data_IF_607114003736
#
_entry.id   IF_607114003736
#
_cell.length_a   1.000
_cell.length_b   1.000
_cell.length_c   1.000
_cell.angle_alpha   90.00
_cell.angle_beta   90.00
_cell.angle_gamma   90.00
#
_symmetry.space_group_name_H-M   'P 1'
#
loop_
_entity.id
_entity.type
_entity.pdbx_description
1 polymer ?
#
# COMPACT_ATOMS: atom_id res chain seq x y z
N UNK A 1 -3.40 11.31 -33.83
CA UNK A 1 -5.09 12.38 -34.33
C UNK A 1 -4.71 13.55 -33.10
N UNK A 2 -4.77 14.65 -34.07
CA UNK A 2 -4.66 16.11 -32.93
C UNK A 2 -5.95 16.26 -32.48
N UNK A 3 -5.50 17.33 -30.97
CA UNK A 3 -6.62 17.23 -30.08
C UNK A 3 -7.78 17.80 -30.97
N UNK A 4 -7.56 19.24 -31.24
CA UNK A 4 -9.13 19.46 -32.41
C UNK A 4 -10.02 18.26 -32.85
N UNK A 5 -9.31 17.41 -33.45
CA UNK A 5 -10.49 16.33 -33.93
C UNK A 5 -10.80 15.23 -32.98
N UNK A 6 -10.38 15.04 -31.49
CA UNK A 6 -10.89 14.37 -31.25
C UNK A 6 -11.87 15.28 -30.14
N UNK A 7 -11.62 16.67 -30.08
CA UNK A 7 -12.44 17.75 -30.11
C UNK A 7 -14.14 17.73 -30.58
N UNK A 8 -13.89 17.65 -32.06
CA UNK A 8 -14.63 18.09 -32.82
C UNK A 8 -15.54 16.47 -32.96
N UNK A 9 -15.08 15.13 -32.49
CA UNK A 9 -15.70 13.88 -32.83
C UNK A 9 -16.27 13.98 -31.53
N UNK A 10 -16.20 14.85 -30.44
CA UNK A 10 -17.05 14.57 -28.83
C UNK A 10 -18.06 15.76 -29.04
N UNK A 11 -18.32 16.50 -30.33
CA UNK A 11 -19.18 17.62 -30.53
C UNK A 11 -19.12 18.91 -29.82
N UNK A 12 -17.38 19.32 -29.71
CA UNK A 12 -17.14 19.98 -28.64
C UNK A 12 -17.49 21.50 -29.25
N UNK A 13 -16.79 21.49 -30.86
CA UNK A 13 -16.95 22.65 -31.32
C UNK A 13 -18.16 23.21 -31.37
N UNK A 14 -18.40 24.46 -31.02
CA UNK A 14 -19.86 24.83 -31.28
C UNK A 14 -19.76 25.23 -32.66
N UNK A 15 -21.11 24.71 -33.40
CA UNK A 15 -21.62 25.05 -34.80
C UNK A 15 -22.27 26.32 -34.63
N UNK A 16 -21.31 27.47 -34.52
CA UNK A 16 -21.56 28.74 -34.89
C UNK A 16 -21.39 28.57 -36.67
N UNK A 17 -22.94 28.36 -37.01
CA UNK A 17 -22.59 28.82 -38.62
C UNK A 17 -22.99 30.54 -38.66
N UNK A 18 -21.54 30.51 -39.31
CA UNK A 18 -21.47 31.60 -40.96
C UNK A 18 -20.48 31.68 -41.53
N UNK A 19 -20.04 31.42 -43.00
CA UNK A 19 -19.34 32.01 -43.80
C UNK A 19 -18.21 33.34 -43.23
N UNK A 20 -17.13 33.45 -42.96
CA UNK A 20 -15.72 34.16 -43.35
C UNK A 20 -14.33 33.83 -42.61
N UNK A 21 -13.28 33.93 -43.01
CA UNK A 21 -12.16 34.13 -43.43
C UNK A 21 -11.70 33.30 -41.73
N UNK A 22 -9.79 32.97 -42.26
CA UNK A 22 -9.44 32.03 -41.57
C UNK A 22 -8.60 33.03 -39.98
N UNK A 23 -9.06 33.29 -39.32
CA UNK A 23 -8.29 34.23 -38.00
C UNK A 23 -7.76 32.47 -37.25
N UNK A 24 -6.66 32.76 -36.09
CA UNK A 24 -5.74 32.26 -35.79
C UNK A 24 -6.06 31.24 -34.74
N UNK A 25 -5.71 30.28 -34.02
CA UNK A 25 -6.29 28.89 -33.65
C UNK A 25 -7.37 29.11 -32.67
N UNK A 26 -8.53 28.73 -32.35
CA UNK A 26 -9.51 29.73 -31.31
C UNK A 26 -8.86 28.91 -30.34
N UNK A 27 -8.97 29.63 -29.38
CA UNK A 27 -8.66 29.09 -27.99
C UNK A 27 -9.15 28.30 -27.45
N UNK A 28 -8.65 27.09 -26.66
CA UNK A 28 -9.32 25.81 -26.59
C UNK A 28 -10.22 26.65 -25.35
N UNK A 29 -11.86 25.71 -25.10
CA UNK A 29 -12.63 25.86 -24.42
C UNK A 29 -12.39 25.79 -22.99
N UNK A 30 -12.67 26.55 -21.82
CA UNK A 30 -12.41 26.83 -20.26
C UNK A 30 -12.52 25.29 -20.10
N UNK A 31 -11.59 24.09 -19.57
CA UNK A 31 -11.51 23.17 -18.78
C UNK A 31 -13.03 22.44 -18.47
N UNK A 32 -13.29 23.82 -17.27
CA UNK A 32 -14.79 23.24 -16.53
C UNK A 32 -16.14 23.24 -17.54
N UNK A 33 -15.71 23.86 -18.55
CA UNK A 33 -17.27 23.54 -19.71
C UNK A 33 -17.20 21.92 -20.21
N UNK A 34 -15.66 22.02 -20.87
CA UNK A 34 -15.53 20.76 -21.25
C UNK A 34 -15.84 19.51 -20.23
N UNK A 35 -15.29 19.75 -18.80
CA UNK A 35 -15.67 19.31 -17.99
C UNK A 35 -17.33 18.74 -17.58
N UNK A 36 -18.09 19.69 -17.64
CA UNK A 36 -19.80 19.61 -17.43
C UNK A 36 -19.96 18.64 -18.77
N UNK A 37 -19.20 19.21 -20.37
CA UNK A 37 -20.26 18.32 -21.26
C UNK A 37 -19.71 16.97 -21.10
N UNK A 38 -18.76 16.82 -20.76
CA UNK A 38 -18.05 15.03 -20.80
C UNK A 38 -19.00 14.57 -19.68
N UNK A 39 -19.54 15.16 -18.60
CA UNK A 39 -20.45 14.47 -17.68
C UNK A 39 -21.52 14.47 -18.05
N UNK A 40 -22.70 14.96 -19.35
CA UNK A 40 -23.54 15.08 -19.58
C UNK A 40 -23.77 13.92 -20.61
N UNK A 41 -22.46 13.48 -21.80
CA UNK A 41 -22.54 12.76 -21.95
C UNK A 41 -22.06 11.17 -21.67
N UNK A 42 -21.47 11.01 -20.89
CA UNK A 42 -21.19 10.18 -19.61
C UNK A 42 -22.17 9.55 -18.88
N UNK A 43 -23.35 10.43 -18.43
CA UNK A 43 -24.23 9.70 -17.68
C UNK A 43 -25.61 9.20 -18.95
N UNK A 44 -25.64 10.22 -19.91
CA UNK A 44 -26.52 9.97 -20.95
C UNK A 44 -26.16 8.21 -21.72
N UNK A 45 -24.79 7.76 -21.66
CA UNK A 45 -24.23 6.69 -21.95
C UNK A 45 -24.25 5.74 -21.36
N UNK A 46 -24.54 5.79 -20.07
CA UNK A 46 -24.38 4.66 -18.80
C UNK A 46 -25.34 3.82 -18.97
N UNK A 47 -26.41 3.37 -20.31
CA UNK A 47 -27.19 2.72 -20.47
C UNK A 47 -27.02 1.44 -21.51
N UNK A 48 -25.89 2.21 -22.26
CA UNK A 48 -25.48 1.83 -23.32
C UNK A 48 -24.01 1.57 -23.64
N UNK A 49 -23.82 -0.18 -23.28
CA UNK A 49 -22.30 -0.42 -23.01
C UNK A 49 -21.24 0.03 -24.18
N UNK A 50 -22.13 -0.46 -25.60
CA UNK A 50 -21.15 0.20 -26.66
C UNK A 50 -20.79 1.49 -26.68
N UNK A 51 -21.81 2.16 -26.44
CA UNK A 51 -21.20 3.40 -26.69
C UNK A 51 -20.14 4.14 -25.32
N UNK A 52 -20.52 3.69 -24.22
CA UNK A 52 -20.03 4.40 -23.11
C UNK A 52 -18.30 3.73 -22.92
N UNK A 53 -18.49 2.42 -23.72
CA UNK A 53 -16.74 1.87 -24.33
C UNK A 53 -16.34 2.70 -25.39
N UNK A 54 -16.37 3.19 -25.99
CA UNK A 54 -16.31 4.07 -27.18
C UNK A 54 -15.94 5.50 -26.73
N UNK A 55 -16.55 5.94 -25.77
CA UNK A 55 -16.90 7.58 -25.05
C UNK A 55 -15.66 7.50 -24.10
N UNK A 56 -15.75 6.09 -23.22
CA UNK A 56 -14.03 6.04 -22.05
C UNK A 56 -13.22 5.93 -22.73
N UNK A 57 -13.20 5.48 -24.07
CA UNK A 57 -11.73 5.65 -24.86
C UNK A 57 -11.37 7.05 -25.60
N UNK A 58 -12.22 7.53 -25.60
CA UNK A 58 -12.28 9.16 -26.33
C UNK A 58 -12.11 9.69 -25.26
N UNK A 59 -12.43 9.38 -23.82
CA UNK A 59 -11.93 10.42 -22.93
C UNK A 59 -10.50 9.93 -22.54
N UNK A 60 -9.81 8.68 -22.57
CA UNK A 60 -8.54 8.36 -22.17
C UNK A 60 -8.06 8.80 -23.18
N UNK A 61 -7.90 8.88 -24.50
CA UNK A 61 -7.22 9.45 -25.49
C UNK A 61 -7.10 11.39 -24.97
N UNK A 62 -8.11 11.94 -24.85
CA UNK A 62 -8.24 12.96 -24.62
C UNK A 62 -7.49 13.52 -23.34
N UNK A 63 -7.59 12.47 -22.63
CA UNK A 63 -6.06 12.60 -21.37
C UNK A 63 -5.26 12.79 -21.96
N UNK A 64 -4.66 11.46 -22.89
CA UNK A 64 -2.96 11.41 -22.82
C UNK A 64 -2.82 11.93 -23.63
N UNK A 65 -3.69 13.73 -24.40
CA UNK A 65 -2.92 13.66 -25.50
C UNK A 65 -2.83 15.43 -25.03
N UNK A 66 -3.89 15.80 -23.83
CA UNK A 66 -3.99 16.92 -23.54
C UNK A 66 -2.82 17.54 -23.01
N UNK A 67 -2.72 19.22 -23.05
CA UNK A 67 -1.47 19.59 -22.32
C UNK A 67 -2.16 19.94 -20.68
N UNK A 68 -0.94 19.34 -19.80
CA UNK A 68 -0.91 19.19 -18.66
C UNK A 68 -1.35 20.79 -18.04
N UNK A 69 -0.53 21.88 -18.32
CA UNK A 69 -1.09 23.25 -18.10
C UNK A 69 -2.40 23.60 -18.34
N UNK A 70 -3.38 23.50 -19.72
CA UNK A 70 -4.52 23.54 -20.01
C UNK A 70 -5.55 22.41 -18.65
N UNK A 71 -5.18 21.26 -18.57
CA UNK A 71 -5.83 20.54 -17.91
C UNK A 71 -5.87 20.88 -16.09
N UNK A 72 -4.95 21.65 -15.45
CA UNK A 72 -4.81 22.25 -14.44
C UNK A 72 -5.09 24.06 -14.49
N UNK A 73 -5.85 24.30 -15.04
CA UNK A 73 -6.12 26.06 -15.53
C UNK A 73 -7.27 26.43 -15.24
N UNK A 74 -7.65 26.82 -14.00
CA UNK A 74 -8.87 27.53 -13.08
C UNK A 74 -9.45 28.56 -14.17
N UNK A 75 -10.67 28.72 -14.16
CA UNK A 75 -11.67 30.25 -15.16
C UNK A 75 -11.29 31.35 -14.22
N UNK A 76 -11.11 31.48 -12.99
CA UNK A 76 -10.33 32.55 -12.99
C UNK A 76 -9.47 32.44 -11.80
N UNK A 77 -8.37 33.36 -11.88
CA UNK A 77 -7.62 34.31 -11.37
C UNK A 77 -7.25 34.34 -10.02
N UNK A 78 -9.02 34.70 -9.20
CA UNK A 78 -9.30 34.87 -7.75
C UNK A 78 -8.90 33.54 -7.42
N UNK A 79 -7.97 33.92 -6.10
CA UNK A 79 -7.00 33.10 -4.96
C UNK A 79 -8.32 31.85 -4.17
N UNK A 80 -8.93 30.92 -4.86
CA UNK A 80 -9.73 30.37 -4.07
C UNK A 80 -11.15 29.55 -4.97
N UNK A 81 -11.84 30.47 -5.63
CA UNK A 81 -13.01 30.04 -6.29
C UNK A 81 -13.14 29.38 -7.28
N UNK A 82 -12.08 29.73 -8.27
CA UNK A 82 -11.60 28.68 -9.71
C UNK A 82 -11.04 27.64 -9.51
N UNK A 83 -10.62 27.04 -8.03
CA UNK A 83 -9.87 25.64 -7.89
C UNK A 83 -11.18 25.06 -6.90
N UNK A 84 -12.12 25.68 -6.54
CA UNK A 84 -13.00 24.73 -5.94
C UNK A 84 -14.24 24.50 -7.67
N UNK A 85 -14.28 25.49 -8.05
CA UNK A 85 -15.28 25.03 -9.16
C UNK A 85 -14.60 23.80 -10.17
N UNK A 86 -13.32 23.99 -10.40
CA UNK A 86 -12.63 23.19 -11.03
C UNK A 86 -12.30 21.78 -10.23
N UNK A 87 -11.94 21.74 -8.82
CA UNK A 87 -12.13 20.26 -8.10
C UNK A 87 -13.80 19.70 -8.14
N UNK A 88 -14.73 20.57 -8.64
CA UNK A 88 -16.07 20.12 -8.35
C UNK A 88 -16.49 19.23 -9.92
N UNK A 89 -16.21 20.32 -10.99
CA UNK A 89 -16.02 19.77 -12.35
C UNK A 89 -15.66 18.03 -12.17
N UNK A 90 -14.19 18.23 -11.97
CA UNK A 90 -13.38 16.68 -11.85
C UNK A 90 -14.20 15.44 -11.01
N UNK A 91 -14.50 15.99 -10.19
CA UNK A 91 -15.32 15.02 -9.30
C UNK A 91 -16.51 15.02 -9.88
N UNK A 92 -17.22 15.27 -10.07
CA UNK A 92 -18.40 15.40 -11.14
C UNK A 92 -18.35 14.31 -12.59
N UNK A 93 -17.20 14.46 -13.29
CA UNK A 93 -16.69 13.97 -14.75
C UNK A 93 -16.33 12.57 -13.85
N UNK A 94 -15.77 12.39 -13.00
CA UNK A 94 -15.28 11.00 -11.80
C UNK A 94 -15.99 10.09 -11.92
N UNK A 95 -17.36 11.32 -11.19
CA UNK A 95 -18.10 10.11 -10.52
C UNK A 95 -18.94 9.66 -11.77
N UNK A 96 -18.90 10.42 -13.06
CA UNK A 96 -19.68 9.55 -14.33
C UNK A 96 -18.99 8.84 -14.79
N UNK A 97 -18.21 8.64 -15.14
CA UNK A 97 -16.85 7.82 -15.42
C UNK A 97 -17.02 6.14 -14.92
N UNK A 98 -17.19 6.46 -13.41
CA UNK A 98 -17.02 5.47 -12.04
C UNK A 98 -18.45 4.90 -12.64
N UNK A 99 -19.29 5.52 -12.88
CA UNK A 99 -21.06 5.21 -13.52
C UNK A 99 -20.97 4.53 -14.54
N UNK A 100 -20.34 4.90 -15.05
CA UNK A 100 -20.64 3.48 -16.56
C UNK A 100 -20.07 2.41 -16.12
N UNK A 101 -19.18 2.06 -15.63
CA UNK A 101 -18.76 0.92 -14.94
C UNK A 101 -19.67 0.18 -13.34
N UNK A 102 -20.40 1.08 -13.29
CA UNK A 102 -21.26 0.16 -12.11
C UNK A 102 -21.62 -1.16 -11.97
N UNK A 103 -21.47 -2.06 -11.26
CA UNK A 103 -21.98 -2.72 -10.99
C UNK A 103 -23.80 -2.97 -11.20
N UNK A 104 -24.37 -3.61 -11.59
CA UNK A 104 -25.95 -4.17 -11.77
C UNK A 104 -26.76 -3.64 -10.80
N UNK A 105 -27.52 -3.02 -10.49
CA UNK A 105 -28.28 -2.94 -9.44
C UNK A 105 -29.22 -3.98 -8.71
N UNK A 106 -29.29 -5.01 -7.44
CA UNK A 106 -30.02 -5.57 -7.14
C UNK A 106 -31.16 -4.86 -7.19
N UNK A 107 -32.53 -4.78 -7.49
CA UNK A 107 -33.65 -4.44 -6.95
C UNK A 107 -34.12 -4.92 -5.82
N UNK A 108 -34.04 -6.49 -5.78
CA UNK A 108 -34.98 -6.67 -4.44
C UNK A 108 -33.49 -8.19 -3.86
N UNK A 109 -33.10 -8.23 -2.71
CA UNK A 109 -32.47 -8.85 -1.64
C UNK A 109 -32.50 -10.33 -1.63
N UNK A 110 -33.89 -10.64 -2.64
CA UNK A 110 -33.94 -12.03 -2.53
C UNK A 110 -33.50 -12.62 -4.01
N UNK A 111 -33.23 -12.09 -5.02
CA UNK A 111 -33.37 -12.03 -6.62
C UNK A 111 -32.02 -12.15 -6.70
N UNK A 112 -31.43 -13.44 -7.27
CA UNK A 112 -29.92 -13.33 -7.79
C UNK A 112 -29.83 -12.93 -9.04
N UNK A 113 -29.40 -11.57 -9.69
CA UNK A 113 -29.06 -11.20 -11.12
C UNK A 113 -28.29 -12.42 -11.69
N UNK A 114 -28.22 -12.31 -13.14
CA UNK A 114 -27.99 -13.35 -13.58
C UNK A 114 -26.07 -12.99 -13.88
N UNK A 115 -25.49 -14.32 -13.84
CA UNK A 115 -24.25 -14.16 -14.02
C UNK A 115 -23.72 -13.45 -15.72
N UNK A 116 -24.46 -13.10 -16.56
CA UNK A 116 -24.37 -12.40 -17.62
C UNK A 116 -24.75 -11.30 -17.67
N UNK A 117 -25.20 -10.48 -16.51
CA UNK A 117 -25.02 -9.04 -16.34
C UNK A 117 -23.63 -8.17 -15.81
N UNK A 118 -23.18 -9.41 -15.52
CA UNK A 118 -21.43 -9.12 -14.60
C UNK A 118 -20.61 -8.68 -16.04
N UNK A 119 -20.83 -10.14 -16.84
CA UNK A 119 -19.42 -9.95 -18.07
C UNK A 119 -19.02 -9.01 -18.79
N UNK A 120 -19.38 -7.69 -19.07
CA UNK A 120 -19.37 -6.37 -19.65
C UNK A 120 -18.47 -5.89 -18.02
N UNK A 121 -18.85 -6.19 -16.79
CA UNK A 121 -17.89 -5.32 -15.67
C UNK A 121 -16.55 -5.35 -15.43
N UNK A 122 -15.90 -6.56 -16.05
CA UNK A 122 -14.41 -6.04 -15.47
C UNK A 122 -13.44 -5.24 -16.97
N UNK A 123 -14.84 -5.31 -18.18
CA UNK A 123 -13.57 -5.19 -19.29
C UNK A 123 -14.18 -3.66 -19.38
N UNK A 124 -15.33 -2.64 -18.91
CA UNK A 124 -15.49 -1.46 -18.55
C UNK A 124 -14.69 -0.99 -17.18
N UNK A 125 -14.74 -1.81 -16.43
CA UNK A 125 -13.61 -1.09 -15.35
C UNK A 125 -12.88 -0.95 -15.59
N UNK A 126 -11.96 -1.73 -16.08
CA UNK A 126 -10.60 -1.66 -16.82
C UNK A 126 -10.33 -0.60 -17.93
N UNK A 127 -11.23 -0.12 -18.31
CA UNK A 127 -11.23 1.06 -19.37
C UNK A 127 -11.45 2.26 -18.50
N UNK A 128 -12.30 2.11 -17.51
CA UNK A 128 -12.59 3.35 -16.50
C UNK A 128 -11.12 3.65 -15.75
N UNK A 129 -10.82 3.06 -15.48
CA UNK A 129 -9.39 2.46 -14.94
C UNK A 129 -8.15 3.27 -15.39
N UNK A 130 -8.28 2.64 -16.76
CA UNK A 130 -7.36 3.14 -17.09
C UNK A 130 -7.16 4.75 -17.69
N UNK A 131 -8.84 5.23 -18.28
CA UNK A 131 -8.95 6.71 -18.08
C UNK A 131 -8.52 7.53 -17.18
N UNK A 132 -8.94 6.71 -15.98
CA UNK A 132 -8.38 7.76 -14.89
C UNK A 132 -6.76 7.41 -14.59
N UNK A 133 -6.11 6.79 -14.63
CA UNK A 133 -4.90 6.62 -15.00
C UNK A 133 -3.81 7.47 -15.60
N UNK A 134 -4.82 7.40 -16.91
CA UNK A 134 -4.18 8.69 -17.68
C UNK A 134 -4.04 10.08 -17.17
N UNK A 135 -5.64 10.11 -16.89
CA UNK A 135 -5.17 11.82 -15.69
C UNK A 135 -4.62 12.23 -14.89
N UNK A 136 -4.16 10.93 -14.23
CA UNK A 136 -3.20 11.26 -12.67
C UNK A 136 -2.03 11.02 -13.30
N UNK A 137 -1.39 10.47 -14.63
CA UNK A 137 -0.20 10.42 -15.00
C UNK A 137 0.47 12.03 -15.05
N UNK A 138 -0.23 12.59 -15.69
CA UNK A 138 -0.59 14.32 -15.70
C UNK A 138 -0.39 14.86 -14.35
N UNK A 139 -0.66 14.70 -13.41
CA UNK A 139 -0.75 15.55 -12.23
C UNK A 139 0.99 14.80 -11.24
N UNK A 140 1.29 13.97 -11.82
CA UNK A 140 2.61 13.59 -11.23
C UNK A 140 4.02 14.17 -11.90
N UNK A 141 3.91 14.52 -13.24
CA UNK A 141 4.64 14.83 -13.84
C UNK A 141 4.95 17.62 -13.77
N UNK A 142 4.08 17.54 -13.51
CA UNK A 142 3.79 19.00 -12.61
C UNK A 142 4.97 19.15 -11.15
N UNK A 143 6.21 18.84 -11.67
CA UNK A 143 6.95 19.88 -10.24
C UNK A 143 7.13 20.96 -10.38
N UNK A 144 6.75 21.99 -9.64
CA UNK A 144 6.84 23.41 -9.38
C UNK A 144 5.53 23.75 -8.72
N UNK A 145 5.70 25.07 -8.40
CA UNK A 145 4.87 26.62 -7.93
C UNK A 145 2.96 25.52 -7.58
N UNK A 146 2.59 24.76 -8.37
CA UNK A 146 1.10 24.15 -8.20
C UNK A 146 1.07 23.09 -7.71
N UNK A 147 2.17 22.52 -7.01
CA UNK A 147 2.23 21.00 -6.31
C UNK A 147 1.36 21.07 -5.46
N UNK A 148 0.99 22.24 -4.54
CA UNK A 148 -0.25 22.07 -3.33
C UNK A 148 -1.42 22.10 -3.70
N UNK A 149 -1.79 22.87 -5.35
CA UNK A 149 -3.29 23.04 -5.87
C UNK A 149 -3.77 21.98 -6.40
N UNK A 150 -2.75 20.75 -7.60
CA UNK A 150 -2.82 19.66 -7.86
C UNK A 150 -3.02 18.50 -7.07
N UNK A 151 -1.87 18.91 -5.69
CA UNK A 151 -2.95 18.11 -4.34
C UNK A 151 -3.90 17.74 -4.01
N UNK A 152 -4.39 19.42 -3.66
CA UNK A 152 -6.00 19.49 -3.56
C UNK A 152 -6.79 18.70 -4.16
N UNK A 153 -6.50 18.64 -6.06
CA UNK A 153 -7.25 18.54 -7.19
C UNK A 153 -7.36 16.34 -6.78
N UNK A 154 -5.73 15.79 -6.44
CA UNK A 154 -5.78 14.93 -6.27
C UNK A 154 -6.94 13.83 -5.24
N UNK A 155 -6.74 15.20 -4.14
CA UNK A 155 -7.55 14.21 -2.81
C UNK A 155 -8.90 14.77 -3.09
N UNK A 156 -9.25 15.24 -3.53
CA UNK A 156 -10.85 15.69 -4.50
C UNK A 156 -11.63 14.15 -4.87
N UNK A 157 -10.74 13.99 -6.04
CA UNK A 157 -11.15 12.65 -6.34
C UNK A 157 -10.64 11.45 -6.46
N UNK A 158 -9.20 11.39 -5.77
CA UNK A 158 -9.06 10.03 -4.97
C UNK A 158 -10.00 9.18 -3.98
N UNK A 159 -10.55 9.26 -3.24
CA UNK A 159 -11.36 8.37 -2.68
C UNK A 159 -12.44 7.91 -3.03
N UNK A 160 -13.31 8.70 -4.53
CA UNK A 160 -14.18 8.06 -5.47
C UNK A 160 -13.46 6.93 -6.51
N UNK A 161 -12.38 7.35 -6.46
CA UNK A 161 -11.59 6.45 -7.38
C UNK A 161 -10.96 5.10 -6.64
N UNK A 162 -10.15 5.56 -5.57
CA UNK A 162 -9.61 4.33 -4.58
C UNK A 162 -11.20 3.38 -4.22
N UNK A 163 -11.93 3.60 -3.71
CA UNK A 163 -13.21 2.98 -3.25
C UNK A 163 -13.79 1.84 -5.09
N UNK A 164 -13.76 2.49 -6.22
CA UNK A 164 -14.07 2.12 -7.43
C UNK A 164 -13.19 0.91 -7.72
N UNK A 165 -11.78 1.53 -7.48
CA UNK A 165 -10.85 0.45 -7.96
C UNK A 165 -10.82 -0.83 -6.90
N UNK A 166 -11.15 -0.57 -5.67
CA UNK A 166 -10.99 -1.67 -4.76
C UNK A 166 -12.43 -3.10 -5.27
N UNK A 167 -13.46 -2.25 -5.12
CA UNK A 167 -15.08 -2.57 -5.36
C UNK A 167 -14.89 -3.63 -6.89
N UNK A 168 -13.92 -3.19 -7.76
CA UNK A 168 -13.94 -3.68 -9.29
C UNK A 168 -12.85 -4.28 -8.97
N UNK A 169 -11.75 -4.77 -8.34
CA UNK A 169 -10.14 -5.41 -8.17
C UNK A 169 -9.28 -5.16 -8.90
N UNK A 170 -9.20 -3.74 -9.64
CA UNK A 170 -8.61 -2.89 -10.21
C UNK A 170 -7.38 -2.32 -9.85
N UNK A 171 -6.92 -2.66 -8.15
CA UNK A 171 -6.51 -1.59 -7.49
C UNK A 171 -4.96 -1.95 -8.18
N UNK A 172 -4.05 -0.98 -8.42
CA UNK A 172 -2.99 -1.16 -8.82
C UNK A 172 -2.08 0.03 -7.93
N UNK A 173 -0.79 -0.50 -8.14
CA UNK A 173 0.31 0.08 -7.08
C UNK A 173 0.25 1.56 -7.39
N UNK A 174 0.17 2.24 -8.50
CA UNK A 174 -0.14 3.00 -8.66
C UNK A 174 -0.70 3.94 -7.93
N UNK A 175 -1.90 3.90 -7.64
CA UNK A 175 -2.96 4.13 -6.53
C UNK A 175 -2.17 4.49 -5.58
N UNK A 176 -2.07 3.60 -4.97
CA UNK A 176 -1.02 3.69 -3.28
C UNK A 176 0.26 4.60 -3.76
N UNK A 177 0.80 5.04 -4.99
CA UNK A 177 1.77 5.97 -4.76
C UNK A 177 1.44 7.64 -4.88
N UNK A 178 -0.09 7.72 -5.55
CA UNK A 178 -0.28 9.07 -5.52
C UNK A 178 -0.74 9.64 -4.42
N UNK A 179 -1.56 9.12 -3.42
CA UNK A 179 -1.66 9.77 -2.07
C UNK A 179 -0.70 9.70 -0.71
N UNK A 180 0.16 10.81 -1.15
CA UNK A 180 1.06 10.93 0.76
C UNK A 180 0.94 11.65 1.29
N UNK A 181 1.30 11.59 2.74
CA UNK A 181 1.22 12.24 3.81
C UNK A 181 1.29 14.10 3.07
N UNK A 182 0.68 14.64 3.89
CA UNK A 182 -0.40 14.69 5.25
C UNK A 182 -1.54 14.06 5.09
N UNK A 183 -2.22 14.13 3.72
CA UNK A 183 -3.54 14.48 3.26
C UNK A 183 -4.81 12.77 2.76
N UNK A 184 -4.02 12.29 3.91
CA UNK A 184 -5.22 11.17 3.65
C UNK A 184 -6.01 10.50 4.75
N UNK A 185 -5.66 11.30 5.85
CA UNK A 185 -6.57 11.25 7.51
C UNK A 185 -7.82 11.66 6.94
N UNK A 186 -8.45 12.43 6.53
CA UNK A 186 -10.01 12.82 6.41
C UNK A 186 -10.52 11.89 5.26
N UNK A 187 -10.42 11.15 4.90
CA UNK A 187 -10.27 10.06 4.23
C UNK A 187 -10.49 8.54 4.53
N UNK A 188 -9.91 8.54 5.88
CA UNK A 188 -9.61 6.73 6.46
C UNK A 188 -11.12 6.33 6.74
N UNK A 189 -12.25 7.17 7.39
CA UNK A 189 -13.60 6.05 7.52
C UNK A 189 -13.68 5.65 5.75
N UNK A 190 -13.30 6.34 4.45
CA UNK A 190 -14.37 5.42 3.41
C UNK A 190 -13.05 4.24 2.98
N UNK A 191 -11.41 4.95 3.33
CA UNK A 191 -10.64 4.00 2.23
C UNK A 191 -10.10 2.74 3.01
N UNK A 192 -10.71 2.54 4.76
CA UNK A 192 -10.05 1.67 5.42
C UNK A 192 -11.05 0.06 5.49
N UNK A 193 -12.40 0.38 5.58
CA UNK A 193 -13.17 -0.27 4.91
C UNK A 193 -13.09 -1.08 3.97
N UNK A 194 -12.97 -0.58 2.56
CA UNK A 194 -12.56 -1.56 1.85
C UNK A 194 -11.58 -2.19 1.57
N UNK A 195 -10.47 -1.53 2.24
CA UNK A 195 -8.70 -2.37 2.66
C UNK A 195 -9.06 -3.91 3.28
N UNK A 196 -10.03 -3.57 4.20
CA UNK A 196 -10.29 -4.84 4.96
C UNK A 196 -10.74 -5.61 4.16
N UNK A 197 -11.96 -5.57 3.69
CA UNK A 197 -12.69 -6.12 2.82
C UNK A 197 -11.46 -7.06 1.45
N UNK A 198 -10.79 -6.09 1.42
CA UNK A 198 -9.44 -6.64 0.26
C UNK A 198 -8.64 -8.26 1.21
N UNK A 199 -8.02 -7.46 2.36
CA UNK A 199 -7.11 -8.01 3.02
C UNK A 199 -7.91 -9.41 3.71
N UNK A 200 -9.21 -9.80 3.67
CA UNK A 200 -9.99 -10.22 4.25
C UNK A 200 -10.31 -12.05 3.07
N UNK A 201 -9.98 -11.12 1.73
CA UNK A 201 -10.26 -11.95 0.41
C UNK A 201 -9.99 -13.18 0.31
N UNK A 202 -11.20 -14.09 -0.36
CA UNK A 202 -10.25 -15.62 0.11
C UNK A 202 -8.96 -15.96 -1.37
N UNK A 203 -9.15 -15.20 -2.49
CA UNK A 203 -7.91 -14.99 -3.27
C UNK A 203 -6.47 -14.26 -2.75
N UNK A 204 -5.75 -14.72 -2.84
CA UNK A 204 -4.20 -14.21 -2.80
C UNK A 204 -3.80 -12.86 -3.35
N UNK A 205 -3.78 -13.05 -4.70
CA UNK A 205 -3.88 -11.71 -4.96
C UNK A 205 -4.32 -10.41 -4.54
N UNK A 206 -5.61 -10.82 -4.39
CA UNK A 206 -6.56 -9.68 -3.76
C UNK A 206 -6.31 -9.21 -1.89
N UNK A 207 -5.79 -10.48 -1.86
CA UNK A 207 -5.25 -10.01 0.06
C UNK A 207 -4.06 -9.49 -0.22
N UNK A 208 -3.35 -9.68 -1.03
CA UNK A 208 -2.14 -9.22 -1.12
C UNK A 208 -2.30 -7.77 -1.53
N UNK A 209 -2.99 -7.73 -2.39
CA UNK A 209 -3.34 -6.04 -2.30
C UNK A 209 -3.93 -5.22 -1.43
N UNK A 210 -4.95 -5.49 -0.61
CA UNK A 210 -5.54 -5.44 0.75
C UNK A 210 -4.29 -4.97 1.79
N UNK A 211 -3.59 -5.97 1.79
CA UNK A 211 -2.78 -5.49 2.83
C UNK A 211 -1.33 -4.39 2.45
N UNK A 212 -1.38 -4.40 1.60
CA UNK A 212 -0.80 -2.99 0.50
C UNK A 212 -1.12 -1.77 0.34
N UNK A 213 -2.45 -1.82 0.48
CA UNK A 213 -2.86 -0.70 0.75
C UNK A 213 -3.17 -0.27 2.15
N UNK A 214 -3.68 -1.31 3.37
CA UNK A 214 -3.15 -1.16 4.58
C UNK A 214 -1.63 -0.51 5.08
N UNK A 215 -0.33 -1.40 4.48
CA UNK A 215 0.33 -0.73 4.61
C UNK A 215 0.73 0.73 4.17
N UNK A 216 0.13 1.35 3.01
CA UNK A 216 0.22 2.35 2.27
C UNK A 216 -0.47 3.56 3.38
N UNK A 217 -1.78 3.25 3.85
CA UNK A 217 -2.46 4.15 4.76
C UNK A 217 -1.45 3.98 6.70
N UNK A 218 -0.88 2.94 6.61
CA UNK A 218 0.04 3.16 7.93
C UNK A 218 0.90 3.95 7.76
N UNK A 219 1.96 3.89 6.26
CA UNK A 219 2.94 5.12 6.28
C UNK A 219 2.43 6.31 5.76
N UNK A 220 1.02 6.56 5.34
CA UNK A 220 0.87 7.84 5.21
C UNK A 220 -0.23 8.52 6.18
N UNK A 221 -0.65 8.14 7.17
CA UNK A 221 -1.64 8.87 8.38
C UNK A 221 -0.43 8.78 9.58
N UNK A 222 -1.09 10.02 10.18
CA UNK A 222 -0.27 10.32 11.10
C UNK A 222 -0.41 9.54 12.25
N UNK A 223 0.44 8.99 13.86
CA UNK A 223 0.22 7.36 14.41
C UNK A 223 -0.91 7.76 15.39
N UNK A 224 -1.03 9.68 15.62
CA UNK A 224 -2.17 10.11 16.54
C UNK A 224 -3.62 9.59 15.71
N UNK A 225 -3.99 9.89 14.68
CA UNK A 225 -5.33 9.26 13.79
C UNK A 225 -4.89 8.12 13.71
N UNK A 226 -4.69 6.97 13.94
CA UNK A 226 -4.48 6.03 13.44
C UNK A 226 -4.66 5.23 15.06
N UNK A 227 -4.68 5.86 16.03
CA UNK A 227 -4.68 5.25 17.97
C UNK A 227 -6.09 5.84 17.68
N UNK A 228 -6.82 6.81 17.74
CA UNK A 228 -7.90 7.17 17.11
C UNK A 228 -9.06 6.03 17.03
N UNK A 229 -10.01 5.77 17.54
CA UNK A 229 -11.12 5.13 17.10
C UNK A 229 -10.99 3.40 17.35
N UNK A 230 -9.40 3.06 17.59
CA UNK A 230 -9.23 1.78 17.98
C UNK A 230 -8.44 1.40 16.26
N UNK A 231 -8.24 2.07 15.31
CA UNK A 231 -8.09 1.92 14.18
C UNK A 231 -6.68 0.86 14.29
N UNK A 232 -5.57 1.97 14.53
CA UNK A 232 -4.25 0.54 14.69
C UNK A 232 -4.38 -0.63 15.17
N UNK A 233 -5.36 -0.76 15.95
CA UNK A 233 -5.78 -2.41 17.10
C UNK A 233 -6.63 -3.77 15.50
N UNK A 234 -7.71 -2.63 14.75
CA UNK A 234 -8.36 -3.07 14.03
C UNK A 234 -6.90 -4.04 12.89
N UNK A 235 -6.15 -2.65 12.31
CA UNK A 235 -5.60 -2.86 11.81
C UNK A 235 -4.34 -3.69 12.00
N UNK A 236 -4.12 -4.28 13.40
CA UNK A 236 -2.89 -5.17 14.25
C UNK A 236 -4.11 -6.33 13.51
N UNK A 237 -4.92 -6.79 14.23
CA UNK A 237 -5.58 -8.29 14.58
C UNK A 237 -5.76 -8.57 12.92
N UNK A 238 -6.27 -7.50 11.46
CA UNK A 238 -6.54 -7.96 11.13
C UNK A 238 -5.03 -8.52 9.95
N UNK A 239 -4.03 -8.22 10.15
CA UNK A 239 -2.90 -8.31 9.68
C UNK A 239 -2.60 -9.57 10.43
N UNK A 240 -2.52 -9.92 11.75
CA UNK A 240 -1.56 -10.72 12.79
C UNK A 240 -2.38 -12.05 12.17
N UNK A 241 -3.70 -12.14 11.93
CA UNK A 241 -4.36 -13.24 11.57
C UNK A 241 -3.65 -14.19 10.16
N UNK A 242 -2.96 -13.35 9.63
CA UNK A 242 -1.99 -13.82 8.33
C UNK A 242 -0.75 -14.42 8.46
N UNK A 243 -0.34 -14.01 9.16
CA UNK A 243 0.56 -15.09 10.23
C UNK A 243 0.50 -16.46 10.41
N UNK A 244 -1.00 -16.87 10.45
CA UNK A 244 -1.10 -18.24 10.39
C UNK A 244 -1.31 -18.93 9.25
N UNK A 245 -1.07 -18.27 7.76
CA UNK A 245 -1.34 -18.86 6.75
C UNK A 245 0.12 -19.25 6.21
N UNK A 246 0.25 -20.06 5.43
CA UNK A 246 1.30 -21.33 4.69
C UNK A 246 2.29 -20.23 3.35
N UNK A 247 1.19 -18.99 3.10
CA UNK A 247 1.35 -18.47 1.50
C UNK A 247 2.79 -17.48 2.02
N UNK A 248 3.70 -17.61 1.55
CA UNK A 248 5.19 -16.46 1.55
C UNK A 248 4.77 -15.34 0.52
N UNK A 249 3.75 -15.27 -0.71
CA UNK A 249 3.99 -13.96 -1.10
C UNK A 249 2.85 -12.89 -0.01
N UNK A 250 1.97 -13.46 0.68
CA UNK A 250 1.15 -12.95 1.77
C UNK A 250 1.91 -12.67 3.04
N UNK A 251 2.88 -13.77 3.34
CA UNK A 251 3.37 -13.16 4.92
C UNK A 251 4.46 -11.90 4.80
N UNK A 252 5.42 -11.81 3.44
CA UNK A 252 5.97 -10.63 3.17
C UNK A 252 5.44 -9.21 3.40
N UNK A 253 4.47 -8.96 2.44
CA UNK A 253 4.16 -7.50 2.96
C UNK A 253 3.48 -7.84 4.37
N UNK A 254 2.93 -8.26 4.29
CA UNK A 254 2.33 -8.46 6.36
C UNK A 254 3.34 -8.51 7.19
N UNK A 255 4.81 -9.06 6.99
CA UNK A 255 5.64 -8.75 8.02
C UNK A 255 6.06 -7.61 7.99
N UNK A 256 6.16 -6.60 6.44
CA UNK A 256 6.85 -4.97 6.44
C UNK A 256 5.57 -4.24 7.03
N UNK A 257 4.59 -4.34 6.71
CA UNK A 257 3.70 -3.85 7.48
C UNK A 257 3.30 -3.61 8.86
N UNK A 258 3.06 -4.99 9.53
CA UNK A 258 2.99 -4.92 10.94
C UNK A 258 4.30 -4.77 11.95
N UNK A 259 5.63 -4.35 10.97
CA UNK A 259 6.55 -4.03 11.31
C UNK A 259 7.31 -2.46 11.87
N UNK A 260 5.83 -1.37 10.15
CA UNK A 260 5.53 -0.36 10.76
C UNK A 260 4.49 0.07 11.58
N UNK A 261 3.51 -0.77 11.44
CA UNK A 261 2.40 -0.59 12.16
C UNK A 261 2.73 -0.65 13.92
N UNK A 262 3.86 -1.48 14.26
CA UNK A 262 3.97 -1.68 15.65
C UNK A 262 4.41 -0.44 16.14
N UNK A 263 5.21 0.42 15.65
CA UNK A 263 5.48 1.91 16.14
C UNK A 263 4.43 2.39 16.23
N UNK A 264 3.19 2.58 15.07
CA UNK A 264 2.20 2.92 15.74
C UNK A 264 0.97 2.88 16.69
N UNK A 265 1.66 1.61 17.39
CA UNK A 265 1.04 0.62 18.57
C UNK A 265 1.45 1.34 19.78
N UNK A 266 3.31 1.18 19.69
CA UNK A 266 3.80 1.00 20.69
C UNK A 266 5.05 1.67 20.58
N UNK A 267 5.75 1.91 21.85
CA UNK A 267 7.11 3.01 22.02
C UNK A 267 7.70 1.27 21.59
N UNK A 268 9.02 1.09 21.03
CA UNK A 268 9.98 0.02 20.43
C UNK A 268 10.77 -0.17 21.59
N UNK A 269 10.85 -1.75 21.84
CA UNK A 269 11.68 -2.18 23.18
C UNK A 269 13.31 -1.66 23.38
N UNK A 270 13.51 -1.52 21.88
CA UNK A 270 14.90 -0.73 21.93
C UNK A 270 14.96 0.33 22.10
N UNK A 271 14.38 1.10 22.42
CA UNK A 271 13.63 2.95 22.46
C UNK A 271 13.69 3.36 24.12
N UNK A 272 13.41 2.04 25.30
CA UNK A 272 12.81 2.74 26.09
C UNK A 272 13.97 2.01 27.57
N UNK A 273 14.44 3.35 27.78
CA UNK A 273 15.27 3.45 28.84
C UNK A 273 14.79 3.46 30.11
N UNK A 274 13.74 3.12 30.65
CA UNK A 274 12.97 2.55 32.06
C UNK A 274 13.20 1.84 32.16
N UNK A 275 13.73 1.06 33.49
CA UNK A 275 13.91 -0.08 34.64
C UNK A 275 12.23 -0.65 35.24
N UNK A 276 11.36 -0.31 34.49
CA UNK A 276 10.16 -1.27 34.85
C UNK A 276 9.93 -2.47 34.51
N UNK A 277 9.58 -3.98 34.67
CA UNK A 277 9.66 -5.02 34.70
C UNK A 277 8.53 -4.86 33.62
N UNK A 278 9.25 -5.21 32.23
CA UNK A 278 9.14 -5.18 31.22
C UNK A 278 8.12 -5.87 30.89
N UNK A 279 6.46 -5.98 30.99
CA UNK A 279 5.39 -7.04 30.34
C UNK A 279 5.44 -7.13 29.28
N UNK A 280 5.23 -8.41 28.22
CA UNK A 280 4.84 -8.75 27.29
C UNK A 280 3.95 -7.79 25.84
N UNK A 281 4.30 -7.41 25.44
CA UNK A 281 4.16 -6.70 24.13
C UNK A 281 3.87 -6.97 22.81
N UNK A 282 3.13 -6.56 22.27
CA UNK A 282 2.71 -6.63 21.19
C UNK A 282 3.76 -7.17 19.64
N UNK A 283 4.91 -6.28 20.06
CA UNK A 283 6.20 -7.09 19.55
C UNK A 283 7.17 -8.31 19.91
N UNK A 284 7.11 -8.68 21.46
CA UNK A 284 7.05 -9.87 21.29
C UNK A 284 6.19 -10.77 21.17
N UNK A 285 4.89 -10.56 20.50
CA UNK A 285 3.70 -11.84 20.53
C UNK A 285 3.92 -11.77 18.97
N UNK A 286 4.19 -10.93 18.17
CA UNK A 286 4.53 -10.91 16.33
C UNK A 286 5.63 -11.68 16.43
N UNK A 287 6.87 -11.73 17.64
CA UNK A 287 8.37 -12.31 17.19
C UNK A 287 8.38 -13.47 17.64
N UNK A 288 6.95 -13.79 18.82
CA UNK A 288 7.33 -15.16 19.00
C UNK A 288 6.95 -16.35 18.28
N UNK A 289 5.36 -15.72 17.68
CA UNK A 289 4.94 -16.30 16.65
C UNK A 289 6.00 -16.57 15.43
N UNK A 290 6.08 -15.75 15.15
CA UNK A 290 7.44 -16.05 13.63
C UNK A 290 8.36 -16.57 14.18
N UNK A 291 8.98 -16.28 15.07
CA UNK A 291 9.99 -17.57 15.40
C UNK A 291 9.37 -18.98 15.57
N UNK A 292 7.74 -19.07 16.06
CA UNK A 292 7.81 -20.55 16.50
C UNK A 292 7.66 -21.07 15.02
N UNK A 293 6.68 -20.63 13.87
CA UNK A 293 6.81 -21.09 12.43
C UNK A 293 8.21 -20.81 11.73
N UNK A 294 8.81 -20.68 11.87
CA UNK A 294 10.13 -20.43 11.82
C UNK A 294 11.20 -21.82 12.04
N UNK A 295 10.90 -22.12 13.43
CA UNK A 295 11.60 -23.13 14.21
C UNK A 295 10.96 -24.40 13.27
N UNK A 296 9.90 -24.23 12.63
CA UNK A 296 9.32 -25.99 11.81
C UNK A 296 9.25 -25.85 10.39
N UNK A 297 9.59 -25.18 9.92
CA UNK A 297 9.77 -24.66 8.60
C UNK A 297 10.26 -24.77 7.63
N UNK A 298 9.99 -25.92 6.05
CA UNK A 298 10.54 -26.85 5.52
C UNK A 298 10.77 -25.77 4.41
N UNK A 299 9.20 -25.25 3.75
CA UNK A 299 9.44 -24.49 2.32
C UNK A 299 10.25 -23.63 2.14
N UNK A 300 11.41 -23.35 1.26
CA UNK A 300 12.48 -22.55 1.08
C UNK A 300 11.52 -21.26 0.68
N UNK A 301 10.78 -21.03 0.05
CA UNK A 301 10.06 -19.70 -0.21
C UNK A 301 9.62 -18.94 1.27
N UNK A 302 8.87 -19.59 2.01
CA UNK A 302 8.52 -18.97 3.07
C UNK A 302 9.82 -19.04 4.14
N UNK A 303 10.87 -20.09 4.22
CA UNK A 303 12.35 -19.32 5.22
C UNK A 303 13.11 -18.17 4.56
N UNK A 304 13.17 -18.54 3.24
CA UNK A 304 13.83 -16.83 2.31
C UNK A 304 13.10 -15.49 2.91
N UNK A 305 11.32 -15.50 3.27
CA UNK A 305 10.66 -14.40 3.87
C UNK A 305 11.08 -14.50 4.80
N UNK A 306 11.07 -15.54 5.73
CA UNK A 306 11.06 -14.99 7.31
C UNK A 306 12.55 -14.57 7.84
N UNK A 307 13.50 -15.50 6.95
CA UNK A 307 15.03 -14.94 7.01
C UNK A 307 15.55 -13.50 6.65
N UNK A 308 14.75 -13.04 5.97
CA UNK A 308 14.60 -11.57 5.06
C UNK A 308 13.82 -10.47 6.35
N UNK A 309 13.29 -11.18 6.92
CA UNK A 309 12.48 -10.21 7.65
C UNK A 309 13.27 -10.06 9.50
N UNK A 310 13.24 -11.22 9.92
CA UNK A 310 13.65 -11.41 11.03
C UNK A 310 14.91 -10.34 11.47
N UNK A 311 15.57 -10.22 10.94
CA UNK A 311 16.79 -9.24 11.37
C UNK A 311 16.33 -8.24 11.89
N UNK A 312 15.36 -7.11 10.63
CA UNK A 312 14.87 -5.96 11.04
C UNK A 312 13.83 -6.06 12.39
N UNK A 313 13.11 -7.18 12.89
CA UNK A 313 12.36 -7.08 14.21
C UNK A 313 13.28 -7.83 15.18
N UNK A 314 14.70 -8.47 14.97
CA UNK A 314 15.77 -8.33 16.60
C UNK A 314 16.46 -6.80 16.34
N UNK A 315 16.73 -6.35 15.17
CA UNK A 315 16.71 -5.01 15.92
C UNK A 315 15.80 -3.78 16.52
N UNK A 316 14.25 -4.41 16.01
CA UNK A 316 13.45 -3.52 17.13
C UNK A 316 13.21 -3.90 18.30
N UNK A 317 13.52 -5.31 18.67
CA UNK A 317 13.63 -5.45 20.02
C UNK A 317 14.78 -4.78 20.60
N UNK A 318 15.97 -5.08 20.50
CA UNK A 318 17.23 -4.61 20.86
C UNK A 318 17.57 -5.96 22.36
N UNK A 319 17.48 -5.62 23.57
CA UNK A 319 17.64 -6.01 25.04
C UNK A 319 17.04 -6.83 25.23
N UNK A 320 15.73 -6.65 24.39
CA UNK A 320 14.30 -7.29 24.92
C UNK A 320 14.16 -8.68 24.11
N UNK A 321 14.79 -9.10 23.08
CA UNK A 321 15.09 -10.35 22.15
C UNK A 321 15.64 -11.36 23.16
N UNK A 322 16.39 -11.26 24.34
CA UNK A 322 17.38 -11.76 25.48
C UNK A 322 15.66 -12.56 25.91
N UNK A 323 14.50 -12.81 25.80
CA UNK A 323 13.99 -12.91 26.04
C UNK A 323 12.97 -14.16 25.17
N UNK A 324 13.71 -14.49 23.94
CA UNK A 324 13.36 -15.00 22.74
C UNK A 324 14.74 -16.15 22.37
N UNK A 325 15.80 -15.88 23.37
CA UNK A 325 17.19 -16.46 22.86
C UNK A 325 16.76 -17.70 22.53
N UNK A 326 16.47 -18.77 23.51
CA UNK A 326 16.26 -20.31 23.22
C UNK A 326 15.52 -20.39 22.06
N UNK A 327 14.87 -19.63 21.09
CA UNK A 327 14.02 -19.41 19.72
C UNK A 327 15.01 -19.35 19.11
N UNK A 328 15.08 -18.48 18.98
CA UNK A 328 16.45 -17.79 17.83
C UNK A 328 17.40 -18.78 18.10
N UNK A 329 18.10 -19.23 19.25
CA UNK A 329 19.36 -20.61 18.84
C UNK A 329 18.75 -21.13 18.23
N UNK A 330 17.89 -21.98 18.61
CA UNK A 330 17.42 -22.95 17.73
C UNK A 330 16.40 -23.07 16.06
N UNK A 331 15.96 -21.43 15.68
CA UNK A 331 15.89 -20.94 14.31
C UNK A 331 17.33 -21.04 13.50
N UNK A 332 18.86 -20.26 14.34
CA UNK A 332 19.67 -19.93 13.63
C UNK A 332 20.03 -21.44 13.66
N UNK A 333 20.08 -22.68 14.02
CA UNK A 333 21.10 -23.72 14.08
C UNK A 333 20.21 -24.20 12.74
N UNK A 334 18.84 -24.32 13.02
CA UNK A 334 17.89 -25.08 11.56
C UNK A 334 18.14 -24.00 10.33
N UNK A 335 18.47 -23.11 10.36
CA UNK A 335 18.34 -21.79 8.62
C UNK A 335 20.00 -22.47 8.70
N UNK A 336 20.95 -21.94 9.48
CA UNK A 336 22.19 -22.18 8.86
C UNK A 336 22.97 -23.68 8.86
N UNK A 337 21.43 -24.42 8.93
CA UNK A 337 21.70 -25.81 8.18
C UNK A 337 21.61 -26.08 6.85
N UNK A 338 20.79 -25.53 6.37
CA UNK A 338 19.80 -25.60 5.09
C UNK A 338 20.68 -24.58 4.45
N UNK A 339 21.55 -25.14 3.19
CA UNK A 339 21.85 -24.34 1.48
C UNK A 339 20.79 -23.67 1.41
N UNK A 340 20.98 -22.53 0.55
CA UNK A 340 20.13 -21.78 -0.17
C UNK A 340 20.82 -21.18 -1.34
N UNK A 341 20.95 -22.21 -2.65
CA UNK A 341 21.75 -21.62 -3.68
C UNK A 341 20.70 -20.89 -4.64
N UNK A 342 21.54 -20.05 -5.49
CA UNK A 342 22.56 -19.75 -5.44
C UNK A 342 23.52 -18.85 -4.53
N UNK A 343 22.52 -17.72 -4.43
CA UNK A 343 23.14 -16.44 -3.55
C UNK A 343 23.26 -16.65 -2.03
N UNK A 344 22.70 -17.83 -1.46
CA UNK A 344 22.96 -18.29 -0.06
C UNK A 344 22.59 -17.25 0.83
N UNK A 345 21.44 -16.26 0.60
CA UNK A 345 20.78 -15.06 1.49
C UNK A 345 20.34 -15.29 2.30
N UNK A 346 19.45 -16.37 2.77
CA UNK A 346 19.09 -16.89 3.94
C UNK A 346 19.83 -17.12 5.14
N UNK A 347 20.89 -17.66 4.86
CA UNK A 347 22.20 -18.05 6.04
C UNK A 347 23.11 -16.98 6.21
N UNK A 348 23.22 -15.41 5.01
CA UNK A 348 23.57 -14.34 5.47
C UNK A 348 22.75 -13.45 6.25
N UNK A 349 21.22 -13.60 6.19
CA UNK A 349 20.45 -12.41 7.15
C UNK A 349 20.35 -13.49 8.56
N UNK A 350 20.86 -14.88 8.63
CA UNK A 350 20.73 -15.59 9.99
C UNK A 350 22.22 -15.03 10.55
N UNK A 351 23.39 -15.48 10.05
CA UNK A 351 24.26 -14.57 10.86
C UNK A 351 24.01 -13.19 10.77
N UNK A 352 23.35 -12.14 9.93
CA UNK A 352 23.16 -10.36 10.41
C UNK A 352 22.20 -10.82 11.90
N UNK A 353 21.02 -11.87 11.76
CA UNK A 353 20.45 -12.22 13.20
C UNK A 353 21.40 -12.64 14.31
N UNK A 354 22.19 -13.01 13.71
CA UNK A 354 23.48 -13.68 15.26
C UNK A 354 23.97 -12.38 15.75
N UNK A 355 24.83 -11.81 14.44
CA UNK A 355 25.69 -10.44 14.73
C UNK A 355 24.82 -9.69 16.11
N UNK A 356 23.71 -9.32 15.33
CA UNK A 356 22.44 -8.07 15.95
C UNK A 356 22.22 -8.60 17.36
N UNK A 357 21.99 -9.74 17.44
CA UNK A 357 21.44 -10.75 19.19
C UNK A 357 23.02 -10.58 19.81
N UNK A 358 23.91 -10.88 19.40
CA UNK A 358 24.90 -10.96 20.14
C UNK A 358 25.62 -9.45 20.42
N UNK A 359 25.07 -8.42 19.72
CA UNK A 359 25.54 -6.86 19.91
C UNK A 359 24.19 -6.76 21.05
N UNK A 360 23.21 -6.80 21.19
CA UNK A 360 22.08 -6.68 22.43
C UNK A 360 22.22 -7.35 23.31
N UNK A 361 22.86 -8.59 23.58
CA UNK A 361 22.68 -9.30 24.64
C UNK A 361 24.19 -9.21 25.13
N UNK A 362 25.06 -8.83 24.62
CA UNK A 362 26.19 -8.41 25.16
C UNK A 362 26.43 -7.79 26.67
N UNK A 363 26.81 -8.33 27.60
CA UNK A 363 26.46 -7.52 28.64
C UNK A 363 27.38 -6.39 29.10
N UNK A 364 26.33 -5.12 28.26
CA UNK A 364 26.88 -3.93 28.67
C UNK A 364 27.64 -3.49 30.16
N UNK A 365 29.04 -4.15 30.37
CA UNK A 365 30.16 -4.38 31.23
C UNK A 365 30.62 -3.23 31.65
N UNK A 366 29.48 -2.09 31.96
CA UNK A 366 29.99 -0.46 32.49
C UNK A 366 29.29 0.27 32.69
N UNK A 367 28.28 0.51 32.44
CA UNK A 367 27.32 1.81 32.89
C UNK A 367 25.84 1.21 33.14
N UNK A 368 25.89 1.59 34.38
CA UNK A 368 24.58 1.97 35.64
C UNK A 368 24.86 0.80 36.84
N UNK A 369 25.31 1.79 37.66
CA UNK A 369 24.90 1.67 39.00
C UNK A 369 23.58 0.80 39.34
N UNK A 370 23.86 -0.59 39.66
CA UNK A 370 22.56 -1.07 40.42
C UNK A 370 21.88 -2.73 39.99
N UNK A 371 21.71 -2.79 38.95
CA UNK A 371 21.40 -3.92 38.54
C UNK A 371 22.29 -4.78 37.22
N UNK A 372 22.88 -5.57 38.00
CA UNK A 372 23.24 -6.76 37.40
C UNK A 372 22.40 -7.69 37.03
N UNK A 373 22.25 -7.90 35.40
CA UNK A 373 21.62 -9.50 34.75
C UNK A 373 21.72 -10.27 35.70
N UNK A 374 20.71 -11.00 35.62
CA UNK A 374 20.71 -12.43 37.03
C UNK A 374 21.39 -13.22 36.16
N UNK A 375 21.90 -14.32 36.88
CA UNK A 375 23.01 -15.32 36.83
C UNK A 375 22.70 -16.29 35.67
N UNK A 376 21.38 -16.55 35.65
CA UNK A 376 20.90 -17.01 34.56
C UNK A 376 21.16 -16.61 33.16
N UNK A 377 20.89 -15.01 32.92
CA UNK A 377 21.19 -14.44 31.83
C UNK A 377 22.04 -14.51 31.56
N UNK A 378 23.50 -14.48 32.13
CA UNK A 378 24.82 -14.44 31.44
C UNK A 378 25.01 -16.00 31.47
N UNK A 379 24.50 -17.06 31.87
CA UNK A 379 25.06 -18.31 31.57
C UNK A 379 24.10 -18.72 30.47
N UNK A 380 23.00 -18.29 30.08
CA UNK A 380 22.05 -18.63 28.70
C UNK A 380 23.05 -17.44 27.64
N UNK A 381 23.67 -16.61 27.84
CA UNK A 381 24.38 -15.90 27.11
C UNK A 381 26.02 -16.31 26.89
N UNK A 382 26.36 -17.37 27.74
CA UNK A 382 27.71 -17.87 27.63
C UNK A 382 27.34 -19.13 27.08
N UNK A 383 26.35 -19.78 27.41
CA UNK A 383 26.07 -20.79 26.54
C UNK A 383 25.78 -20.64 24.97
N UNK A 384 24.90 -19.66 24.73
CA UNK A 384 24.30 -19.53 23.80
C UNK A 384 25.79 -18.98 22.89
N UNK A 385 26.59 -17.96 23.24
CA UNK A 385 27.75 -17.93 22.38
C UNK A 385 28.66 -19.26 22.13
N UNK A 386 28.94 -20.38 23.53
CA UNK A 386 29.48 -21.28 23.23
C UNK A 386 29.12 -22.60 22.37
N UNK A 387 27.84 -22.47 22.40
CA UNK A 387 27.12 -23.13 21.24
C UNK A 387 26.93 -23.21 20.10
N UNK A 388 26.91 -21.46 19.79
CA UNK A 388 26.96 -20.93 18.74
C UNK A 388 28.30 -21.08 17.60
N UNK A 389 29.72 -20.94 18.67
CA UNK A 389 31.21 -21.01 18.83
C UNK A 389 31.32 -22.19 18.02
N UNK A 390 30.63 -23.39 18.91
CA UNK A 390 31.52 -24.78 18.63
C UNK A 390 30.37 -25.42 17.54
N UNK A 391 28.86 -24.61 16.77
CA UNK A 391 28.61 -24.95 15.38
C UNK A 391 29.39 -24.27 14.17
N UNK A 392 29.60 -23.48 14.46
CA UNK A 392 30.45 -22.38 13.63
C UNK A 392 32.13 -22.93 13.39
N UNK A 393 32.25 -23.42 14.55
CA UNK A 393 33.84 -23.80 14.53
C UNK A 393 33.78 -25.37 14.02
N UNK A 394 32.75 -26.24 14.25
CA UNK A 394 32.40 -27.77 13.57
C UNK A 394 32.19 -27.74 12.37
N UNK A 395 31.57 -26.56 12.04
CA UNK A 395 31.37 -26.18 10.30
C UNK A 395 31.85 -25.60 9.45
N UNK A 396 32.30 -25.20 10.05
CA UNK A 396 33.29 -24.05 9.29
C UNK A 396 34.43 -25.07 8.87
N UNK A 397 34.97 -26.03 10.08
CA UNK A 397 35.72 -27.45 9.80
C UNK A 397 34.97 -28.20 8.34
N UNK A 398 34.20 -28.23 8.28
CA UNK A 398 33.16 -28.90 7.13
C UNK A 398 33.09 -28.21 5.73
N UNK A 399 32.84 -26.81 5.98
CA UNK A 399 32.99 -25.86 4.89
C UNK A 399 34.48 -25.87 4.23
N UNK A 400 35.47 -25.76 5.22
CA UNK A 400 36.87 -25.84 4.73
C UNK A 400 37.17 -26.81 4.16
N UNK A 401 36.75 -28.04 4.67
CA UNK A 401 37.20 -29.09 3.93
C UNK A 401 36.34 -30.14 2.85
N UNK A 402 36.01 -29.15 1.54
CA UNK A 402 35.38 -29.15 0.20
C UNK A 402 36.25 -27.95 0.00
#
# INVERSE_FOLDING_TARGET
>A
MELSSLLRDLHLSSSSSSSEKPRPPHPLPPITELLAHLQKLLIGAAGNPSESSKLIGQVQRLFQTADPDWLLSPVSDDEGTGWAELRSAYRSVISALIGCAALPLCEDDCSSLDAAAYQSVPSGAAAVCSALTALLGHWREGGGARRAETTGLVLAVAPPIYLFSVTHLQVSVFWLSQVTRPFLCPFLPRLLPPSLLLNDHYRPENCMLGVRCLHHIVLNTPAADLRQFNRAEVLYQALFKHLYTSDAAIIQPVLSCLLDLLLVLEKPPSSSSSSSSRKPCRHDDVLRLVLTHMEAEHKVALRRVYASALPLYVERMGVAVCRHLRRVERVLLGYLEVRDPPEETSRLKMLEVLQRTSKWAWPRLADAHGHTPGPEVMILLSLFTKQIICFLQNKMRKILNI
#
